data_IF_181715912672
#
_entry.id   IF_181715912672
#
_cell.length_a   1.000
_cell.length_b   1.000
_cell.length_c   1.000
_cell.angle_alpha   90.00
_cell.angle_beta   90.00
_cell.angle_gamma   90.00
#
_symmetry.space_group_name_H-M   'P 1'
#
loop_
_entity.id
_entity.type
_entity.pdbx_description
1 polymer ?
#
# COMPACT_ATOMS: atom_id res chain seq x y z
N UNK A 1 -32.59 54.63 33.29
CA UNK A 1 -31.31 54.08 32.46
C UNK A 1 -31.85 52.46 31.99
N UNK A 2 -32.70 51.64 32.66
CA UNK A 2 -32.73 50.72 31.83
C UNK A 2 -34.50 50.72 30.61
N UNK A 3 -35.12 52.08 30.64
CA UNK A 3 -36.10 52.25 29.47
C UNK A 3 -35.33 52.24 28.30
N UNK A 4 -34.08 53.09 28.33
CA UNK A 4 -33.03 53.30 26.59
C UNK A 4 -32.80 52.23 26.61
N UNK A 5 -32.59 51.17 27.12
CA UNK A 5 -32.08 49.89 26.29
C UNK A 5 -33.10 48.70 25.69
N UNK A 6 -34.31 48.84 26.45
CA UNK A 6 -35.36 48.21 25.60
C UNK A 6 -36.11 48.93 24.50
N UNK A 7 -35.48 50.15 24.57
CA UNK A 7 -35.90 51.11 22.94
C UNK A 7 -35.02 50.58 22.10
N UNK A 8 -33.57 50.38 22.56
CA UNK A 8 -33.01 50.14 21.23
C UNK A 8 -33.02 48.76 20.51
N UNK A 9 -33.37 47.79 21.26
CA UNK A 9 -33.47 46.46 21.05
C UNK A 9 -34.85 46.04 20.55
N UNK A 10 -36.04 46.84 20.70
CA UNK A 10 -37.15 47.28 20.16
C UNK A 10 -36.96 47.89 18.66
N UNK A 11 -36.09 48.91 18.49
CA UNK A 11 -36.38 49.21 17.06
C UNK A 11 -35.25 48.44 16.11
N UNK A 12 -33.82 47.83 16.48
CA UNK A 12 -33.40 46.87 16.21
C UNK A 12 -33.93 46.20 15.69
N UNK A 13 -34.88 45.23 16.21
CA UNK A 13 -36.27 44.02 16.08
C UNK A 13 -37.35 45.01 14.31
N UNK A 14 -37.30 46.11 14.74
CA UNK A 14 -38.55 47.02 13.78
C UNK A 14 -37.83 47.20 12.85
N UNK A 15 -36.79 47.70 12.42
CA UNK A 15 -35.59 47.94 11.53
C UNK A 15 -35.39 46.46 10.87
N UNK A 16 -35.02 45.81 11.40
CA UNK A 16 -34.36 44.71 10.87
C UNK A 16 -35.88 43.68 10.05
N UNK A 17 -37.15 44.13 10.60
CA UNK A 17 -38.19 43.36 9.70
C UNK A 17 -38.50 44.44 9.19
N UNK A 18 -38.46 45.99 8.96
CA UNK A 18 -38.67 46.78 7.90
C UNK A 18 -37.79 46.61 6.67
N UNK A 19 -36.65 46.84 7.16
CA UNK A 19 -35.36 46.31 6.23
C UNK A 19 -35.61 45.52 4.59
N UNK A 20 -36.45 44.71 4.76
CA UNK A 20 -36.94 43.75 3.67
C UNK A 20 -35.32 43.25 3.29
N UNK A 21 -35.39 43.06 1.89
CA UNK A 21 -33.88 42.45 1.32
C UNK A 21 -32.88 42.72 2.03
N UNK A 22 -32.89 43.66 2.18
CA UNK A 22 -31.36 44.31 2.99
C UNK A 22 -31.26 43.87 4.17
N UNK A 23 -31.88 42.91 4.71
CA UNK A 23 -31.52 42.69 6.17
C UNK A 23 -31.59 41.42 5.85
N UNK A 24 -31.82 40.60 4.91
CA UNK A 24 -30.98 39.17 4.70
C UNK A 24 -29.69 39.35 4.06
N UNK A 25 -29.03 40.13 3.77
CA UNK A 25 -27.58 40.07 3.08
C UNK A 25 -26.65 39.80 4.43
N UNK A 26 -27.09 40.45 5.57
CA UNK A 26 -25.63 39.95 6.42
C UNK A 26 -26.00 38.14 6.53
N UNK A 27 -27.25 37.77 6.71
CA UNK A 27 -28.02 36.57 7.50
C UNK A 27 -26.86 35.46 6.11
N UNK A 28 -27.40 35.90 4.98
CA UNK A 28 -27.43 35.21 3.71
C UNK A 28 -25.65 35.01 3.51
N UNK A 29 -24.88 36.30 3.36
CA UNK A 29 -23.76 36.23 3.42
C UNK A 29 -23.16 35.26 4.85
N UNK A 30 -23.18 35.68 6.21
CA UNK A 30 -22.90 34.50 7.00
C UNK A 30 -23.04 32.99 6.59
N UNK A 31 -24.67 32.57 6.22
CA UNK A 31 -24.68 31.26 5.66
C UNK A 31 -23.68 30.96 4.94
N UNK A 32 -23.46 31.51 3.54
CA UNK A 32 -22.66 31.14 2.37
C UNK A 32 -21.25 31.00 3.04
N UNK A 33 -20.31 32.34 3.85
CA UNK A 33 -19.42 31.73 4.11
C UNK A 33 -18.76 30.64 5.11
N UNK A 34 -19.95 30.33 5.83
CA UNK A 34 -20.02 28.89 6.66
C UNK A 34 -19.85 27.70 6.16
N UNK A 35 -20.91 27.75 5.32
CA UNK A 35 -20.72 26.73 4.40
C UNK A 35 -19.60 27.00 3.23
N UNK A 36 -18.95 28.25 2.40
CA UNK A 36 -17.73 28.04 1.81
C UNK A 36 -16.70 27.67 2.98
N UNK A 37 -16.35 27.86 3.92
CA UNK A 37 -15.22 27.27 5.14
C UNK A 37 -15.49 26.45 5.43
N UNK A 38 -16.15 25.40 5.87
CA UNK A 38 -17.02 24.25 6.18
C UNK A 38 -16.36 23.24 5.02
N UNK A 39 -17.25 23.72 3.72
CA UNK A 39 -16.65 22.88 2.59
C UNK A 39 -15.06 23.13 2.15
N UNK A 40 -14.29 23.81 2.27
CA UNK A 40 -13.32 24.22 1.68
C UNK A 40 -12.37 23.16 2.81
N UNK A 41 -12.49 23.74 4.15
CA UNK A 41 -11.95 22.75 5.05
C UNK A 41 -11.83 21.53 5.83
N UNK A 42 -13.25 21.18 5.21
CA UNK A 42 -13.72 19.77 5.11
C UNK A 42 -12.81 19.03 3.80
N UNK A 43 -12.94 19.40 2.95
CA UNK A 43 -12.17 19.13 1.26
C UNK A 43 -10.37 18.31 1.66
N UNK A 44 -10.14 19.28 2.69
CA UNK A 44 -8.54 19.57 2.90
C UNK A 44 -8.37 18.06 3.30
N UNK A 45 -9.19 18.08 4.59
CA UNK A 45 -9.05 17.56 5.65
C UNK A 45 -9.33 15.71 4.92
N UNK A 46 -10.08 15.54 4.36
CA UNK A 46 -10.56 14.47 3.11
C UNK A 46 -9.56 14.37 2.21
N UNK A 47 -8.67 14.65 1.84
CA UNK A 47 -7.77 14.60 0.88
C UNK A 47 -6.33 14.32 1.59
N UNK A 48 -6.24 14.96 2.58
CA UNK A 48 -5.23 14.29 3.93
C UNK A 48 -5.42 12.71 4.11
N UNK A 49 -6.35 12.94 4.87
CA UNK A 49 -6.80 11.38 5.47
C UNK A 49 -6.78 10.58 4.25
N UNK A 50 -7.70 10.46 3.25
CA UNK A 50 -7.17 9.70 1.80
C UNK A 50 -5.53 9.55 1.41
N UNK A 51 -4.65 10.55 1.06
CA UNK A 51 -3.70 10.31 1.22
C UNK A 51 -3.11 9.52 1.99
N UNK A 52 -3.49 9.59 3.44
CA UNK A 52 -2.91 8.81 4.56
C UNK A 52 -3.27 7.16 4.72
N UNK A 53 -4.54 7.26 4.66
CA UNK A 53 -5.30 5.99 4.19
C UNK A 53 -4.15 5.32 2.37
N UNK A 54 -4.45 5.77 1.38
CA UNK A 54 -3.59 5.59 0.42
C UNK A 54 -2.26 4.89 1.15
N UNK A 55 -1.51 5.65 1.86
CA UNK A 55 -0.02 5.04 2.11
C UNK A 55 -0.18 3.95 3.21
N UNK A 56 -0.79 3.98 4.07
CA UNK A 56 -1.58 2.90 4.68
C UNK A 56 -1.72 1.72 4.44
N UNK A 57 -2.81 1.75 3.22
CA UNK A 57 -3.34 0.51 2.71
C UNK A 57 -2.70 0.23 1.47
N UNK A 58 -1.23 1.03 0.80
CA UNK A 58 -1.19 0.29 -0.58
C UNK A 58 -0.21 -0.37 -0.05
N UNK A 59 -0.14 -1.37 -0.44
CA UNK A 59 1.45 -2.58 -0.49
C UNK A 59 2.28 -2.49 -1.92
N UNK A 60 3.26 -2.84 -1.19
CA UNK A 60 4.43 -3.05 -2.78
C UNK A 60 4.95 -4.39 -2.48
N UNK A 61 5.58 -4.62 -3.56
CA UNK A 61 6.28 -5.84 -4.04
C UNK A 61 8.06 -5.72 -4.25
N UNK A 62 8.60 -6.31 -3.79
CA UNK A 62 10.62 -6.15 -4.10
C UNK A 62 10.77 -7.30 -4.38
N UNK A 63 11.56 -7.43 -5.03
CA UNK A 63 12.24 -8.85 -5.68
C UNK A 63 13.98 -8.75 -5.89
N UNK A 64 14.70 -9.35 -5.59
CA UNK A 64 15.96 -9.66 -5.76
C UNK A 64 16.24 -9.81 -7.59
N UNK A 65 16.99 -9.14 -8.07
CA UNK A 65 17.77 -9.20 -9.52
C UNK A 65 18.97 -9.47 -9.79
N UNK A 66 19.43 -9.79 -10.88
CA UNK A 66 20.72 -8.95 -11.42
C UNK A 66 21.11 -7.99 -11.64
N UNK A 67 22.68 -8.17 -11.87
CA UNK A 67 23.00 -6.00 -11.92
C UNK A 67 22.17 -5.52 -13.49
N UNK A 68 21.27 -6.48 -14.01
CA UNK A 68 20.92 -5.65 -15.16
C UNK A 68 19.59 -5.72 -14.97
N UNK A 69 18.86 -6.12 -13.72
CA UNK A 69 17.53 -5.80 -13.61
C UNK A 69 16.82 -7.06 -14.03
N UNK A 70 17.32 -8.01 -15.06
CA UNK A 70 16.61 -8.48 -15.76
C UNK A 70 16.10 -10.14 -15.78
N UNK A 71 16.64 -10.38 -14.57
CA UNK A 71 16.61 -11.67 -14.01
C UNK A 71 16.53 -11.97 -12.95
N UNK A 72 15.16 -12.24 -12.50
CA UNK A 72 14.34 -12.48 -10.73
C UNK A 72 14.78 -14.31 -10.42
N UNK A 73 15.07 -14.88 -11.39
CA UNK A 73 15.85 -16.19 -10.92
C UNK A 73 17.42 -16.52 -11.45
N UNK A 74 17.43 -17.66 -11.14
CA UNK A 74 19.09 -18.13 -11.32
C UNK A 74 20.36 -17.50 -10.70
N UNK A 75 19.77 -16.85 -9.30
CA UNK A 75 20.37 -15.82 -8.76
C UNK A 75 21.54 -16.56 -7.27
N UNK A 76 22.55 -16.61 -7.23
CA UNK A 76 23.30 -16.95 -6.46
C UNK A 76 23.37 -16.28 -4.79
N UNK A 77 22.85 -16.19 -4.24
CA UNK A 77 22.09 -15.27 -3.09
C UNK A 77 22.31 -16.11 -1.52
N UNK A 78 22.90 -15.91 -0.87
CA UNK A 78 23.67 -16.04 0.38
C UNK A 78 22.64 -16.06 1.09
N UNK A 79 22.41 -17.04 2.38
CA UNK A 79 21.85 -16.75 3.16
C UNK A 79 21.35 -16.19 4.51
N UNK A 80 22.75 -14.78 4.22
CA UNK A 80 22.95 -13.64 5.02
C UNK A 80 22.26 -12.56 4.32
N UNK A 81 22.17 -12.37 3.37
CA UNK A 81 21.37 -11.67 2.48
C UNK A 81 19.96 -11.33 2.65
N UNK A 82 19.13 -12.78 2.59
CA UNK A 82 18.06 -12.69 3.06
C UNK A 82 17.70 -12.82 4.10
N UNK A 83 18.41 -12.88 4.93
CA UNK A 83 18.22 -13.46 6.42
C UNK A 83 18.01 -11.20 6.65
N UNK A 84 18.80 -10.84 6.64
CA UNK A 84 19.10 -9.24 6.76
C UNK A 84 17.54 -8.78 6.03
N UNK A 85 17.20 -9.04 4.94
CA UNK A 85 15.68 -8.72 4.50
C UNK A 85 14.42 -8.47 5.41
N UNK A 86 14.74 -10.17 5.75
CA UNK A 86 13.67 -10.41 6.65
C UNK A 86 13.30 -9.57 7.57
N UNK A 87 14.68 -9.03 8.14
CA UNK A 87 14.69 -8.28 9.70
C UNK A 87 14.76 -6.46 9.65
N UNK A 88 14.39 -6.75 8.43
CA UNK A 88 14.27 -5.10 8.19
C UNK A 88 12.66 -4.48 8.83
N UNK A 89 12.23 -3.43 9.30
CA UNK A 89 11.69 -2.94 9.84
C UNK A 89 10.54 -2.57 8.19
N UNK A 90 8.92 -3.16 8.47
CA UNK A 90 8.22 -2.73 7.37
C UNK A 90 8.42 -3.88 6.44
N UNK A 91 9.63 -4.83 6.40
CA UNK A 91 8.84 -5.89 5.08
C UNK A 91 8.17 -7.07 5.28
N UNK A 92 7.60 -7.55 5.00
CA UNK A 92 6.81 -8.77 5.44
C UNK A 92 6.83 -9.57 3.76
N UNK A 93 6.13 -11.36 3.96
CA UNK A 93 6.19 -12.04 3.35
C UNK A 93 7.26 -12.40 2.72
N UNK A 94 8.31 -12.43 3.02
CA UNK A 94 9.75 -12.65 2.46
C UNK A 94 9.29 -14.38 1.73
N UNK A 95 9.85 -14.12 0.49
CA UNK A 95 9.82 -15.42 0.19
C UNK A 95 11.38 -15.87 -0.79
N UNK A 96 11.59 -16.90 -0.75
CA UNK A 96 12.80 -17.42 -1.09
C UNK A 96 12.22 -18.76 -2.28
N UNK A 97 13.27 -18.86 -2.95
CA UNK A 97 13.28 -19.39 -4.47
C UNK A 97 14.65 -20.20 -4.90
N UNK A 98 14.36 -21.96 -4.84
CA UNK A 98 15.70 -22.26 -4.90
C UNK A 98 15.02 -23.56 -6.35
N UNK A 99 15.88 -23.00 -7.33
CA UNK A 99 15.68 -24.04 -8.47
C UNK A 99 16.38 -25.13 -8.61
N UNK A 100 16.34 -26.74 -8.46
CA UNK A 100 17.18 -27.56 -8.77
C UNK A 100 16.63 -28.10 -10.17
N UNK A 101 18.29 -28.45 -10.57
CA UNK A 101 17.88 -29.15 -12.43
C UNK A 101 17.63 -30.47 -12.09
N UNK A 102 16.26 -30.59 -11.16
CA UNK A 102 14.95 -32.11 -11.46
C UNK A 102 14.07 -32.06 -12.43
N UNK A 103 13.48 -32.46 -13.05
CA UNK A 103 12.58 -32.25 -14.49
C UNK A 103 11.69 -33.89 -14.33
N UNK A 104 10.40 -33.37 -14.45
CA UNK A 104 9.39 -34.75 -14.19
C UNK A 104 9.77 -36.09 -15.52
N UNK A 105 9.81 -36.74 -14.80
CA UNK A 105 10.00 -38.01 -15.50
C UNK A 105 8.65 -39.13 -16.02
N UNK A 106 8.19 -39.25 -14.57
CA UNK A 106 6.81 -40.17 -14.83
C UNK A 106 5.91 -40.07 -13.26
N UNK A 107 5.06 -40.88 -13.33
CA UNK A 107 4.44 -40.99 -12.22
C UNK A 107 4.04 -42.42 -11.68
N UNK A 108 4.14 -42.81 -10.37
CA UNK A 108 3.27 -44.21 -9.98
C UNK A 108 1.98 -43.99 -9.04
N UNK A 109 1.67 -44.79 -9.09
CA UNK A 109 0.14 -45.25 -8.44
C UNK A 109 0.20 -46.42 -7.83
N UNK A 110 -0.35 -46.87 -7.05
CA UNK A 110 0.10 -48.52 -6.35
C UNK A 110 1.24 -49.49 -6.48
N UNK A 111 1.99 -48.54 -6.59
CA UNK A 111 3.35 -49.44 -6.53
C UNK A 111 4.08 -49.43 -7.93
N UNK A 112 2.74 -49.09 -8.90
CA UNK A 112 3.49 -49.18 -10.75
C UNK A 112 3.32 -47.82 -11.33
N UNK A 113 4.26 -48.04 -11.94
CA UNK A 113 4.08 -46.84 -13.28
C UNK A 113 3.31 -46.48 -14.24
N UNK A 114 2.40 -45.65 -13.84
CA UNK A 114 1.61 -44.94 -14.47
C UNK A 114 1.31 -44.26 -15.24
N UNK A 115 2.34 -43.46 -15.73
CA UNK A 115 2.73 -42.58 -16.74
C UNK A 115 3.94 -41.91 -16.74
N UNK A 116 4.05 -41.00 -18.06
CA UNK A 116 4.80 -39.87 -17.90
C UNK A 116 5.73 -39.78 -18.92
N UNK A 117 6.62 -38.67 -19.59
CA UNK A 117 7.87 -39.27 -20.09
C UNK A 117 8.80 -40.20 -20.37
N UNK A 118 9.32 -41.02 -19.44
CA UNK A 118 10.31 -41.61 -19.10
C UNK A 118 10.02 -42.77 -19.27
N UNK A 119 9.68 -43.68 -19.83
CA UNK A 119 9.75 -45.09 -19.92
C UNK A 119 10.95 -45.09 -20.28
N UNK A 120 11.85 -46.12 -19.61
CA UNK A 120 13.14 -46.56 -20.03
C UNK A 120 13.61 -47.74 -19.16
N UNK A 121 14.01 -48.64 -20.44
CA UNK A 121 14.07 -50.08 -19.07
C UNK A 121 16.12 -50.61 -19.25
N UNK A 122 16.55 -49.36 -19.89
CA UNK A 122 17.80 -49.37 -20.09
C UNK A 122 19.03 -48.63 -19.82
N UNK A 123 20.06 -48.96 -19.10
CA UNK A 123 21.30 -47.60 -18.64
C UNK A 123 21.64 -46.83 -20.15
N UNK A 124 21.56 -45.54 -20.03
CA UNK A 124 21.57 -44.39 -20.69
C UNK A 124 23.52 -44.51 -20.99
N UNK A 125 23.78 -44.53 -21.92
CA UNK A 125 25.25 -44.61 -22.70
C UNK A 125 25.73 -42.87 -22.54
N UNK A 126 26.72 -42.77 -22.09
CA UNK A 126 26.90 -41.01 -22.20
C UNK A 126 27.06 -40.31 -23.73
N UNK A 127 26.67 -40.74 -24.55
CA UNK A 127 26.05 -39.79 -25.74
C UNK A 127 24.57 -39.53 -26.12
N UNK A 128 23.82 -40.77 -25.55
CA UNK A 128 22.87 -40.30 -25.46
C UNK A 128 21.80 -39.41 -24.02
N UNK A 129 23.08 -39.27 -22.99
CA UNK A 129 22.87 -38.42 -21.41
C UNK A 129 22.31 -36.87 -21.98
N UNK A 130 23.10 -36.34 -23.17
CA UNK A 130 23.19 -35.14 -23.43
C UNK A 130 21.58 -34.76 -24.13
N UNK A 131 21.95 -35.50 -25.31
CA UNK A 131 20.03 -35.61 -25.40
C UNK A 131 19.26 -36.30 -24.96
N UNK A 132 19.20 -36.59 -24.48
CA UNK A 132 18.18 -36.46 -22.79
C UNK A 132 17.73 -36.06 -22.00
N UNK A 133 18.92 -35.03 -21.39
CA UNK A 133 19.03 -34.07 -20.62
C UNK A 133 18.00 -32.82 -21.59
N UNK A 134 18.31 -32.54 -22.62
CA UNK A 134 17.80 -31.26 -23.15
C UNK A 134 16.12 -31.25 -23.49
N UNK A 135 15.70 -32.92 -23.38
CA UNK A 135 14.62 -33.53 -23.39
C UNK A 135 14.24 -33.37 -21.84
N UNK A 136 14.88 -33.61 -21.23
CA UNK A 136 14.26 -33.30 -19.61
C UNK A 136 14.13 -32.02 -19.10
N UNK A 137 15.30 -30.86 -19.44
CA UNK A 137 15.73 -29.32 -19.68
C UNK A 137 13.81 -28.69 -20.21
N UNK A 138 13.25 -29.19 -20.90
CA UNK A 138 11.78 -28.78 -21.54
C UNK A 138 10.89 -28.78 -20.80
N UNK A 139 10.53 -30.08 -19.76
CA UNK A 139 10.05 -30.69 -18.88
C UNK A 139 9.73 -29.30 -17.68
N UNK A 140 8.79 -30.01 -16.74
CA UNK A 140 8.43 -29.43 -15.46
C UNK A 140 9.32 -29.41 -14.63
N UNK A 141 10.23 -28.56 -13.84
CA UNK A 141 11.43 -28.56 -12.85
C UNK A 141 10.92 -28.11 -11.63
N UNK A 142 11.98 -28.66 -10.61
CA UNK A 142 11.50 -28.46 -9.40
C UNK A 142 11.74 -27.27 -8.74
N UNK A 143 10.87 -26.54 -8.02
CA UNK A 143 11.91 -24.95 -7.24
C UNK A 143 11.32 -25.33 -5.58
N UNK A 144 11.93 -25.22 -5.49
CA UNK A 144 11.96 -24.85 -3.54
C UNK A 144 11.49 -23.97 -3.31
N UNK A 145 10.38 -23.32 -2.52
CA UNK A 145 10.35 -22.27 -1.95
C UNK A 145 9.34 -22.24 -0.40
N UNK A 146 9.72 -21.48 0.46
CA UNK A 146 8.69 -21.11 1.13
C UNK A 146 7.10 -20.70 1.15
N UNK A 147 6.78 -20.21 0.02
CA UNK A 147 5.54 -20.17 -0.19
C UNK A 147 4.99 -19.87 -2.00
N UNK A 148 3.95 -20.05 -2.38
CA UNK A 148 3.97 -19.70 -3.90
C UNK A 148 3.50 -18.15 -3.75
N UNK A 149 3.38 -17.10 -3.07
CA UNK A 149 2.91 -15.89 -3.31
C UNK A 149 4.29 -15.14 -4.01
N UNK A 150 5.05 -15.46 -3.70
CA UNK A 150 6.10 -15.08 -3.84
C UNK A 150 7.09 -15.60 -5.08
N UNK A 151 6.45 -16.93 -5.49
CA UNK A 151 6.99 -17.19 -6.78
C UNK A 151 6.65 -16.17 -8.20
N UNK A 152 7.83 -15.64 -9.11
CA UNK A 152 7.52 -15.25 -10.41
C UNK A 152 6.66 -15.36 -11.17
N UNK A 153 5.55 -16.63 -11.31
CA UNK A 153 4.23 -17.06 -11.88
C UNK A 153 3.00 -16.50 -11.12
N UNK A 154 3.27 -15.98 -9.57
CA UNK A 154 2.20 -15.61 -9.09
C UNK A 154 2.23 -14.00 -8.59
N UNK A 155 3.31 -13.28 -8.76
CA UNK A 155 3.17 -12.04 -8.74
C UNK A 155 2.48 -10.78 -8.37
N UNK A 156 1.53 -11.31 -10.11
CA UNK A 156 0.82 -10.72 -10.03
C UNK A 156 -0.59 -11.16 -9.36
N UNK A 157 -0.61 -11.90 -8.97
CA UNK A 157 -2.25 -12.34 -8.57
C UNK A 157 -2.23 -11.92 -7.02
N UNK A 158 -3.23 -11.84 -6.24
CA UNK A 158 -3.21 -11.81 -5.37
C UNK A 158 -3.64 -12.91 -4.46
N UNK A 159 -4.08 -14.00 -4.96
CA UNK A 159 -4.09 -15.38 -4.59
C UNK A 159 -3.89 -16.38 -5.04
N UNK A 160 -4.06 -17.19 -4.69
CA UNK A 160 -3.09 -18.78 -5.56
C UNK A 160 -4.16 -19.70 -5.46
N UNK A 161 -4.73 -20.04 -6.03
CA UNK A 161 -5.77 -20.78 -6.09
C UNK A 161 -5.15 -22.97 -5.83
N UNK A 162 -5.28 -23.35 -4.68
CA UNK A 162 -4.76 -24.43 -4.34
C UNK A 162 -5.61 -25.88 -4.29
N UNK A 163 -5.91 -27.01 -5.02
CA UNK A 163 -6.82 -28.15 -4.60
C UNK A 163 -5.78 -28.50 -3.70
N UNK A 164 -6.14 -29.00 -2.56
CA UNK A 164 -5.14 -29.62 -1.31
C UNK A 164 -5.59 -31.14 -1.07
N UNK A 165 -4.80 -31.93 -0.68
CA UNK A 165 -4.65 -33.42 -0.39
C UNK A 165 -5.32 -33.34 1.16
N UNK A 166 -6.21 -34.16 1.54
CA UNK A 166 -6.73 -34.01 2.97
C UNK A 166 -5.89 -33.85 4.07
N UNK A 167 -5.61 -33.25 4.50
CA UNK A 167 -5.07 -32.65 5.32
C UNK A 167 -2.85 -31.60 5.77
N UNK A 168 -3.19 -31.06 4.58
CA UNK A 168 -2.31 -30.56 3.99
C UNK A 168 -2.64 -29.37 3.56
N UNK A 169 -2.11 -28.22 3.84
CA UNK A 169 -2.22 -26.74 3.29
C UNK A 169 -1.07 -25.73 2.95
N UNK A 170 -1.31 -24.54 2.87
CA UNK A 170 0.11 -23.90 2.38
C UNK A 170 1.04 -23.73 3.37
N UNK A 171 0.95 -24.05 4.54
CA UNK A 171 2.05 -24.20 6.10
C UNK A 171 2.98 -24.97 5.83
N UNK A 172 2.95 -26.35 4.94
CA UNK A 172 3.99 -27.59 4.49
C UNK A 172 5.17 -26.85 3.68
N UNK A 173 5.34 -25.56 2.81
CA UNK A 173 6.22 -25.55 1.93
C UNK A 173 7.05 -24.02 3.25
N UNK A 174 6.27 -23.58 4.08
CA UNK A 174 7.05 -23.01 5.31
C UNK A 174 8.04 -23.94 6.09
N UNK A 175 7.56 -24.68 6.56
CA UNK A 175 8.03 -25.75 7.32
C UNK A 175 7.42 -27.32 7.34
N UNK A 176 8.12 -28.04 7.03
CA UNK A 176 7.65 -29.37 6.91
C UNK A 176 8.04 -30.06 8.41
N UNK A 177 6.59 -30.40 8.97
CA UNK A 177 6.41 -30.94 10.09
C UNK A 177 7.07 -32.51 10.49
N UNK A 178 7.50 -33.02 9.06
CA UNK A 178 8.01 -34.14 9.12
C UNK A 178 9.61 -34.63 8.91
N UNK A 179 10.25 -33.36 9.02
CA UNK A 179 11.50 -32.85 8.37
C UNK A 179 11.97 -32.60 9.72
N UNK A 180 12.48 -33.86 10.23
CA UNK A 180 13.41 -33.68 12.03
C UNK A 180 15.04 -33.19 11.41
N UNK A 181 15.33 -32.21 11.90
CA UNK A 181 16.94 -31.94 11.92
C UNK A 181 17.80 -32.08 13.14
N UNK A 182 18.57 -32.98 13.07
CA UNK A 182 19.38 -32.71 14.68
C UNK A 182 20.10 -31.12 14.76
N UNK A 183 19.85 -30.52 16.15
CA UNK A 183 20.02 -29.37 16.06
C UNK A 183 21.97 -29.25 15.99
N UNK A 184 22.73 -30.60 17.12
CA UNK A 184 23.86 -30.73 16.72
C UNK A 184 24.57 -30.89 15.64
N UNK A 185 23.95 -31.57 14.35
CA UNK A 185 24.73 -32.20 13.67
C UNK A 185 24.39 -31.30 12.38
N UNK A 186 23.34 -30.72 12.28
CA UNK A 186 22.84 -30.15 11.17
C UNK A 186 22.08 -31.16 9.92
N UNK A 187 21.85 -32.74 10.46
CA UNK A 187 21.59 -33.75 9.73
C UNK A 187 20.03 -34.03 10.09
N UNK A 188 19.59 -34.41 8.78
CA UNK A 188 18.00 -35.46 9.57
C UNK A 188 18.53 -36.70 9.89
N UNK A 189 17.32 -36.88 11.02
CA UNK A 189 16.98 -37.69 11.87
C UNK A 189 16.87 -39.53 11.31
N UNK A 190 17.83 -39.88 11.00
CA UNK A 190 17.63 -40.90 9.93
C UNK A 190 16.74 -42.11 10.54
N UNK A 191 15.96 -42.12 11.54
CA UNK A 191 14.78 -42.66 12.14
C UNK A 191 13.62 -42.40 11.35
N UNK A 192 13.63 -40.75 11.07
CA UNK A 192 12.42 -40.66 10.36
C UNK A 192 13.20 -39.42 8.94
N UNK A 193 12.62 -40.26 8.21
CA UNK A 193 13.20 -39.86 6.76
C UNK A 193 11.82 -39.10 6.87
N UNK A 194 12.17 -37.54 5.86
CA UNK A 194 11.01 -36.96 5.50
C UNK A 194 9.95 -37.50 4.27
N UNK A 195 9.00 -37.29 4.38
CA UNK A 195 8.24 -37.65 3.63
C UNK A 195 8.48 -36.54 2.00
N UNK A 196 9.12 -36.61 0.96
CA UNK A 196 9.11 -35.61 -0.19
C UNK A 196 7.68 -35.33 -0.61
N UNK A 197 7.16 -34.11 -0.55
CA UNK A 197 5.72 -34.02 -0.78
C UNK A 197 5.60 -32.55 -1.91
N UNK A 198 5.69 -32.40 -2.93
CA UNK A 198 5.23 -31.24 -3.98
C UNK A 198 3.54 -30.87 -4.05
N UNK A 199 3.86 -29.92 -4.67
CA UNK A 199 2.84 -29.24 -5.39
C UNK A 199 3.12 -28.93 -6.86
N UNK A 200 1.96 -29.68 -8.07
CA UNK A 200 2.13 -29.71 -9.23
C UNK A 200 1.15 -28.80 -10.24
N UNK A 201 1.40 -28.33 -11.12
CA UNK A 201 -0.01 -27.54 -11.74
C UNK A 201 -0.91 -27.95 -12.57
N UNK A 202 -2.01 -28.01 -12.07
CA UNK A 202 -3.84 -28.25 -12.90
C UNK A 202 -3.36 -29.17 -14.24
N UNK A 203 -2.85 -28.25 -14.97
CA UNK A 203 -2.90 -28.80 -16.41
C UNK A 203 -1.61 -29.69 -16.84
N UNK A 204 -0.45 -30.24 -15.77
CA UNK A 204 0.16 -31.39 -15.55
C UNK A 204 -0.17 -32.45 -15.13
N UNK A 205 -1.31 -32.39 -14.33
CA UNK A 205 -2.42 -33.09 -13.40
C UNK A 205 -3.22 -33.60 -14.82
N UNK A 206 -3.90 -32.49 -15.37
CA UNK A 206 -4.43 -33.30 -16.81
C UNK A 206 -3.79 -33.84 -17.75
N UNK A 207 -2.69 -33.46 -18.46
CA UNK A 207 -2.12 -33.97 -18.94
C UNK A 207 -1.82 -35.38 -19.07
N UNK A 208 -1.23 -35.64 -18.33
CA UNK A 208 -0.73 -36.87 -17.50
C UNK A 208 -1.64 -37.64 -16.66
N UNK A 209 -2.88 -37.48 -15.82
CA UNK A 209 -3.95 -38.24 -15.17
C UNK A 209 -3.58 -38.49 -14.24
N UNK A 210 -2.35 -37.24 -13.35
CA UNK A 210 -2.09 -37.65 -12.21
C UNK A 210 -2.97 -37.17 -10.87
N UNK A 211 -3.39 -37.81 -10.19
CA UNK A 211 -3.70 -37.31 -9.18
C UNK A 211 -3.08 -36.83 -7.44
N UNK A 212 -4.04 -36.60 -6.70
CA UNK A 212 -3.32 -36.37 -5.31
C UNK A 212 -3.30 -37.65 -4.65
N UNK A 213 -2.32 -37.82 -4.32
CA UNK A 213 -1.54 -38.40 -3.44
C UNK A 213 -0.47 -39.48 -4.42
N UNK A 214 -0.72 -39.28 -5.93
CA UNK A 214 0.42 -40.03 -6.34
C UNK A 214 1.57 -39.74 -6.30
N UNK A 215 2.64 -40.71 -6.50
CA UNK A 215 4.06 -40.04 -6.59
C UNK A 215 4.67 -39.83 -7.60
N UNK A 216 5.41 -38.84 -8.12
CA UNK A 216 5.95 -38.50 -9.04
C UNK A 216 7.54 -39.08 -8.74
N UNK A 217 8.08 -38.95 -9.82
CA UNK A 217 9.76 -39.39 -10.03
C UNK A 217 10.08 -37.90 -10.70
N UNK A 218 11.25 -37.58 -10.08
CA UNK A 218 11.93 -36.36 -10.82
C UNK A 218 13.47 -36.90 -11.28
N UNK A 219 13.70 -36.63 -11.93
CA UNK A 219 15.13 -37.04 -12.75
C UNK A 219 16.34 -35.64 -12.74
N UNK A 220 17.56 -36.26 -12.05
CA UNK A 220 18.42 -34.89 -12.86
C UNK A 220 19.88 -35.95 -13.04
N UNK A 221 20.45 -35.22 -14.07
CA UNK A 221 21.54 -35.68 -14.34
C UNK A 221 22.56 -35.27 -14.04
N UNK A 222 23.87 -35.92 -13.19
CA UNK A 222 24.60 -35.23 -12.90
C UNK A 222 26.64 -36.07 -13.35
N UNK A 223 27.18 -35.30 -13.14
CA UNK A 223 28.38 -35.51 -13.80
C UNK A 223 29.80 -35.63 -13.03
N UNK A 224 29.95 -36.87 -12.24
CA UNK A 224 31.12 -36.79 -11.49
C UNK A 224 32.44 -36.16 -11.67
N UNK A 225 32.40 -35.31 -10.86
CA UNK A 225 34.01 -34.33 -10.85
C UNK A 225 35.21 -35.25 -10.85
N UNK A 226 35.25 -36.38 -10.73
CA UNK A 226 36.48 -37.68 -10.93
C UNK A 226 36.26 -38.39 -11.89
N UNK A 227 35.04 -37.72 -12.96
CA UNK A 227 35.50 -38.73 -14.01
C UNK A 227 34.51 -38.33 -15.05
N UNK A 228 34.70 -37.64 -16.12
CA UNK A 228 33.57 -37.13 -16.70
C UNK A 228 32.82 -37.63 -17.91
N UNK A 229 33.51 -38.90 -18.01
CA UNK A 229 32.59 -40.02 -18.42
C UNK A 229 31.57 -40.64 -18.16
N UNK A 230 31.23 -40.63 -16.39
CA UNK A 230 30.17 -41.37 -15.83
C UNK A 230 29.56 -40.07 -15.80
N UNK A 231 28.11 -40.56 -16.30
CA UNK A 231 27.15 -39.70 -15.82
C UNK A 231 26.22 -40.28 -15.27
N UNK A 232 25.61 -40.24 -14.01
CA UNK A 232 25.13 -40.26 -12.88
C UNK A 232 23.06 -39.71 -13.49
N UNK A 233 22.35 -40.83 -13.19
CA UNK A 233 21.08 -40.08 -13.28
C UNK A 233 20.03 -40.46 -11.54
N UNK A 234 20.24 -39.09 -11.10
CA UNK A 234 19.73 -39.42 -10.02
C UNK A 234 17.95 -38.85 -9.74
N UNK A 235 17.22 -39.98 -9.63
CA UNK A 235 15.78 -39.74 -9.42
C UNK A 235 15.41 -39.71 -7.53
N UNK A 236 14.57 -38.82 -8.14
CA UNK A 236 13.98 -38.62 -6.78
C UNK A 236 12.08 -38.53 -6.70
N UNK A 237 11.79 -39.26 -5.85
CA UNK A 237 10.34 -39.44 -5.74
C UNK A 237 9.80 -38.28 -4.56
N UNK A 238 8.63 -37.74 -5.52
CA UNK A 238 7.33 -36.86 -4.73
C UNK A 238 6.24 -37.09 -4.48
N UNK A 239 5.47 -37.27 -3.08
CA UNK A 239 3.88 -37.59 -2.96
C UNK A 239 3.44 -36.18 -3.31
N UNK A 240 2.47 -36.12 -4.53
CA UNK A 240 1.83 -35.02 -4.61
C UNK A 240 0.45 -34.65 -3.73
N UNK A 241 1.06 -33.42 -2.95
CA UNK A 241 -0.16 -32.86 -1.96
C UNK A 241 -1.03 -31.47 -2.41
N UNK A 242 -0.59 -31.07 -3.34
CA UNK A 242 -1.65 -30.31 -3.90
C UNK A 242 -1.75 -29.87 -5.34
N UNK A 243 -2.50 -29.18 -5.80
CA UNK A 243 -2.80 -28.65 -7.10
C UNK A 243 -3.15 -27.30 -7.63
N UNK A 244 -2.36 -26.54 -8.12
CA UNK A 244 -2.46 -25.49 -8.28
C UNK A 244 -2.27 -24.97 -9.67
N UNK A 245 -3.93 -23.77 -9.57
CA UNK A 245 -4.06 -23.45 -11.14
C UNK A 245 -3.07 -22.36 -11.36
N UNK A 246 -2.16 -22.91 -12.58
CA UNK A 246 -1.18 -22.07 -13.34
C UNK A 246 -1.74 -20.81 -14.08
N UNK A 247 -0.68 -19.62 -14.15
CA UNK A 247 -0.29 -18.73 -15.17
C UNK A 247 0.65 -18.51 -16.20
N UNK A 248 0.64 -19.00 -17.01
CA UNK A 248 1.84 -19.20 -18.38
C UNK A 248 2.52 -20.37 -18.62
N UNK A 249 3.44 -20.77 -19.03
CA UNK A 249 4.27 -21.47 -19.67
C UNK A 249 5.14 -22.17 -18.98
N UNK A 250 5.29 -21.73 -17.62
CA UNK A 250 6.45 -22.60 -16.94
C UNK A 250 5.77 -23.42 -15.80
N UNK A 251 5.96 -24.30 -16.66
CA UNK A 251 5.70 -25.75 -15.37
C UNK A 251 6.72 -25.86 -14.48
N UNK A 252 6.11 -25.18 -13.33
CA UNK A 252 7.03 -25.45 -12.11
C UNK A 252 6.59 -26.68 -11.18
N UNK A 253 7.05 -27.39 -10.91
CA UNK A 253 6.79 -28.19 -9.45
C UNK A 253 7.51 -27.83 -7.79
N UNK A 254 6.60 -27.08 -7.19
CA UNK A 254 6.77 -26.52 -5.96
C UNK A 254 6.88 -27.29 -4.57
N UNK A 255 8.14 -27.50 -4.23
CA UNK A 255 8.44 -28.30 -2.68
C UNK A 255 8.85 -27.46 -1.62
N UNK A 256 9.08 -28.09 -0.16
CA UNK A 256 9.49 -27.26 1.01
C UNK A 256 10.85 -26.72 0.93
N UNK A 257 10.95 -25.50 1.45
CA UNK A 257 12.18 -24.71 1.05
C UNK A 257 13.64 -25.35 2.10
N UNK A 258 12.74 -25.90 3.18
CA UNK A 258 14.00 -26.89 3.60
C UNK A 258 14.74 -28.38 2.61
N UNK A 259 14.21 -28.33 2.07
CA UNK A 259 14.52 -29.80 1.51
C UNK A 259 15.34 -29.68 0.61
N UNK A 260 15.99 -28.26 -0.16
CA UNK A 260 17.08 -28.05 -1.09
C UNK A 260 18.72 -28.05 -0.17
N UNK A 261 18.93 -28.41 1.38
CA UNK A 261 19.70 -28.42 1.74
C UNK A 261 20.67 -29.72 1.97
N UNK A 262 19.28 -30.87 1.54
CA UNK A 262 20.07 -32.22 1.01
C UNK A 262 19.90 -32.71 -0.59
N UNK A 263 19.72 -31.63 -1.04
CA UNK A 263 19.49 -31.84 -2.94
C UNK A 263 20.19 -31.10 -3.81
N UNK A 264 20.81 -30.02 -2.88
CA UNK A 264 21.74 -28.65 -3.87
C UNK A 264 23.39 -29.65 -3.76
N UNK A 265 23.84 -30.42 -3.04
CA UNK A 265 24.81 -30.70 -2.93
C UNK A 265 24.93 -32.06 -4.37
N UNK A 266 24.10 -32.73 -4.73
CA UNK A 266 24.01 -33.45 -6.01
C UNK A 266 25.60 -33.42 -6.56
N UNK A 267 25.40 -32.09 -7.06
CA UNK A 267 26.19 -31.98 -8.24
C UNK A 267 27.71 -31.53 -7.67
N UNK A 268 28.03 -31.64 -6.20
CA UNK A 268 29.44 -32.34 -5.94
C UNK A 268 29.35 -33.30 -5.37
N UNK A 269 28.38 -34.72 -5.99
CA UNK A 269 28.24 -36.02 -5.25
C UNK A 269 29.96 -37.14 -5.05
N UNK A 270 30.48 -36.58 -5.70
CA UNK A 270 32.06 -37.04 -5.37
C UNK A 270 33.27 -36.52 -4.21
N UNK A 271 32.39 -35.52 -3.64
CA UNK A 271 32.95 -34.90 -2.15
C UNK A 271 32.98 -35.75 -0.70
N UNK A 272 31.69 -35.95 -1.20
CA UNK A 272 30.36 -36.84 0.18
C UNK A 272 30.16 -37.69 -0.04
N UNK A 273 30.21 -38.93 1.40
CA UNK A 273 29.60 -39.67 1.90
C UNK A 273 28.39 -39.68 1.62
N UNK A 274 27.91 -40.40 0.42
CA UNK A 274 26.09 -40.29 0.74
C UNK A 274 25.33 -41.59 1.01
N UNK A 275 24.56 -41.84 1.78
CA UNK A 275 23.52 -42.97 1.74
C UNK A 275 21.83 -43.13 1.37
N UNK A 276 21.87 -43.62 0.66
CA UNK A 276 20.35 -44.37 0.06
C UNK A 276 19.56 -44.64 1.04
N UNK A 277 18.41 -44.25 0.97
CA UNK A 277 17.24 -44.45 1.45
C UNK A 277 16.35 -44.93 0.43
N UNK A 278 15.69 -46.13 0.29
CA UNK A 278 14.44 -46.32 -0.15
C UNK A 278 13.21 -46.48 0.46
N UNK A 279 12.30 -45.51 -0.08
CA UNK A 279 10.78 -45.19 0.15
C UNK A 279 9.92 -45.53 -0.97
N UNK A 280 8.03 -46.10 0.09
CA UNK A 280 7.65 -45.87 -1.43
C UNK A 280 7.87 -45.22 -2.32
N UNK A 281 7.52 -45.39 -3.19
CA UNK A 281 8.34 -44.56 -4.23
C UNK A 281 9.24 -44.02 -4.79
N UNK A 282 10.09 -44.45 -4.07
CA UNK A 282 11.92 -43.95 -4.62
C UNK A 282 13.08 -43.82 -3.58
N UNK A 283 13.92 -43.63 -4.18
CA UNK A 283 15.26 -43.51 -3.51
C UNK A 283 15.43 -42.00 -3.43
N UNK A 284 15.91 -41.57 -1.96
CA UNK A 284 16.25 -40.68 -1.65
C UNK A 284 17.72 -40.60 -1.30
N UNK A 285 18.50 -40.04 -1.95
CA UNK A 285 20.31 -39.74 -1.20
C UNK A 285 20.06 -38.64 -0.41
N UNK A 286 20.78 -38.84 0.82
CA UNK A 286 21.15 -38.29 2.05
C UNK A 286 22.31 -38.23 2.54
N UNK A 287 23.05 -36.86 2.87
CA UNK A 287 24.64 -36.98 2.69
C UNK A 287 24.83 -36.87 4.28
N UNK A 288 25.75 -37.20 4.39
CA UNK A 288 26.70 -37.67 5.89
C UNK A 288 27.75 -36.37 5.51
N UNK A 289 27.84 -35.56 6.67
CA UNK A 289 28.68 -34.52 6.59
C UNK A 289 27.66 -33.16 6.90
N UNK A 290 28.73 -32.01 7.43
CA UNK A 290 28.08 -30.25 7.86
C UNK A 290 27.35 -29.65 6.51
N UNK A 291 26.28 -28.95 6.94
CA UNK A 291 25.04 -28.67 5.72
C UNK A 291 25.79 -27.56 5.43
N UNK A 292 26.19 -27.52 4.21
CA UNK A 292 26.18 -26.22 3.34
C UNK A 292 25.54 -25.23 3.30
N UNK A 293 26.00 -24.09 3.09
CA UNK A 293 24.93 -22.63 3.42
C UNK A 293 24.48 -22.41 2.07
N UNK A 294 22.99 -23.17 1.95
CA UNK A 294 22.65 -22.59 0.89
C UNK A 294 22.05 -21.42 -0.25
N UNK A 295 22.29 -21.65 -1.49
CA UNK A 295 22.20 -20.54 -2.02
C UNK A 295 21.03 -20.64 -2.90
N UNK A 296 20.48 -19.39 -2.44
CA UNK A 296 18.98 -19.32 -3.31
C UNK A 296 19.06 -18.51 -4.55
N UNK A 297 18.37 -18.72 -5.57
CA UNK A 297 18.57 -18.75 -6.67
C UNK A 297 16.97 -17.15 -7.15
N UNK A 298 16.24 -16.62 -6.10
CA UNK A 298 15.74 -15.84 -6.02
C UNK A 298 15.39 -15.50 -4.92
N UNK A 299 14.50 -14.36 -4.60
CA UNK A 299 14.21 -13.57 -2.99
C UNK A 299 13.10 -12.77 -3.58
N UNK A 300 12.15 -12.76 -3.22
CA UNK A 300 10.89 -11.73 -2.80
C UNK A 300 10.48 -11.18 -1.71
N UNK A 301 9.83 -10.09 -1.79
CA UNK A 301 9.28 -9.99 -0.40
C UNK A 301 8.69 -8.73 -0.43
N UNK A 302 7.20 -8.34 0.60
CA UNK A 302 6.33 -7.27 0.68
C UNK A 302 6.43 -6.11 1.07
N UNK A 303 5.91 -5.23 0.91
CA UNK A 303 5.97 -4.12 1.98
C UNK A 303 4.83 -3.24 1.85
N UNK A 304 3.64 -4.46 2.86
CA UNK A 304 2.46 -4.03 3.56
C UNK A 304 1.93 -2.41 3.69
N UNK A 305 2.68 -1.61 3.93
CA UNK A 305 2.61 -0.29 4.04
C UNK A 305 3.72 0.80 3.73
N UNK A 306 3.39 1.36 2.18
CA UNK A 306 3.78 2.26 1.54
C UNK A 306 4.47 3.54 2.76
N UNK A 307 4.04 3.35 4.03
CA UNK A 307 4.73 4.62 4.56
C UNK A 307 5.91 3.86 5.42
N UNK A 308 6.45 2.95 5.37
CA UNK A 308 7.52 2.57 5.72
C UNK A 308 8.49 2.07 4.25
N UNK A 309 7.59 2.61 2.92
CA UNK A 309 8.77 2.39 1.87
C UNK A 309 9.93 2.92 1.78
N UNK A 310 9.84 4.57 2.25
CA UNK A 310 11.54 5.22 2.26
C UNK A 310 12.46 4.49 3.00
N UNK A 311 11.88 4.21 4.27
CA UNK A 311 12.56 3.35 5.41
C UNK A 311 13.51 2.20 4.95
N UNK A 312 12.84 1.42 4.46
CA UNK A 312 13.16 0.16 3.67
C UNK A 312 13.95 0.13 2.59
N UNK A 313 13.40 1.32 1.53
CA UNK A 313 14.55 1.73 0.54
C UNK A 313 15.98 1.82 1.31
N UNK A 314 15.61 2.63 2.22
CA UNK A 314 16.97 3.21 2.71
C UNK A 314 17.99 1.96 3.13
N UNK A 315 17.39 1.34 3.97
CA UNK A 315 17.64 -0.03 4.91
C UNK A 315 18.40 -0.70 3.60
N UNK A 316 17.49 -1.01 2.71
CA UNK A 316 18.03 -1.72 1.89
C UNK A 316 19.46 -1.26 0.54
N UNK A 317 19.37 0.14 0.73
CA UNK A 317 20.61 0.93 0.40
C UNK A 317 21.71 0.58 1.00
N UNK A 318 21.70 0.50 2.50
CA UNK A 318 22.77 0.84 3.47
C UNK A 318 23.42 -1.01 3.49
N UNK A 319 22.50 -1.62 3.39
CA UNK A 319 22.96 -3.43 2.79
C UNK A 319 23.85 -3.29 1.61
N UNK A 320 23.72 -2.28 0.93
CA UNK A 320 24.45 -2.23 -0.56
C UNK A 320 23.39 -2.92 -1.47
N UNK A 321 22.48 -3.20 -1.54
CA UNK A 321 21.43 -3.57 -2.61
C UNK A 321 20.90 -2.55 -2.99
N UNK A 322 21.73 -1.37 -3.92
CA UNK A 322 20.53 -0.40 -4.48
C UNK A 322 20.49 -0.59 -5.67
N UNK A 323 19.44 0.88 -6.30
CA UNK A 323 18.93 0.67 -7.27
C UNK A 323 19.91 0.09 -8.65
N UNK A 324 18.96 -0.30 -9.51
CA UNK A 324 19.41 -1.29 -11.02
C UNK A 324 20.42 0.18 -11.76
N UNK A 325 21.60 0.11 -11.96
CA UNK A 325 22.27 0.65 -12.54
C UNK A 325 23.23 1.97 -12.54
N UNK A 326 23.34 1.27 -10.92
CA UNK A 326 24.74 1.99 -10.39
C UNK A 326 25.79 1.35 -10.32
N UNK A 327 26.98 1.20 -10.54
CA UNK A 327 28.27 0.74 -10.76
C UNK A 327 28.71 0.22 -9.52
N UNK A 328 28.43 -1.03 -8.95
CA UNK A 328 28.57 -1.62 -7.86
C UNK A 328 29.49 -2.90 -7.66
N UNK A 329 30.32 -3.36 -6.64
CA UNK A 329 30.57 -4.53 -6.69
C UNK A 329 30.03 -5.38 -6.33
N UNK A 330 28.65 -4.94 -5.85
CA UNK A 330 27.63 -6.29 -5.60
C UNK A 330 26.90 -6.71 -6.25
N UNK A 331 27.08 -7.59 -6.98
CA UNK A 331 26.14 -8.55 -8.24
C UNK A 331 24.70 -8.87 -7.71
N UNK A 332 24.01 -8.68 -6.71
CA UNK A 332 22.55 -8.70 -6.81
C UNK A 332 22.01 -7.04 -6.08
N UNK A 333 20.83 -7.10 -7.11
CA UNK A 333 20.19 -5.62 -6.63
C UNK A 333 18.89 -6.00 -6.17
N UNK A 334 18.28 -4.69 -5.90
CA UNK A 334 16.59 -4.85 -5.79
C UNK A 334 15.83 -4.15 -6.92
N UNK A 335 14.76 -4.42 -7.10
CA UNK A 335 13.93 -3.69 -7.92
C UNK A 335 12.53 -3.77 -6.63
N UNK A 336 12.06 -2.59 -6.54
CA UNK A 336 10.42 -2.60 -6.18
C UNK A 336 9.74 -1.91 -7.01
N UNK A 337 8.37 -2.44 -7.11
CA UNK A 337 7.35 -2.45 -8.36
C UNK A 337 6.51 -1.61 -7.43
N UNK A 338 6.75 -0.49 -7.04
CA UNK A 338 6.36 0.84 -6.16
C UNK A 338 5.95 2.14 -7.64
N UNK A 339 5.97 2.02 -9.03
CA UNK A 339 5.75 3.23 -9.93
C UNK A 339 4.49 3.77 -10.25
N UNK A 340 3.47 2.49 -9.54
CA UNK A 340 1.87 2.53 -9.46
C UNK A 340 1.59 3.36 -8.41
N UNK A 341 2.39 3.01 -7.38
CA UNK A 341 1.63 4.06 -6.29
C UNK A 341 2.17 5.47 -6.38
N UNK A 342 3.69 5.42 -6.87
CA UNK A 342 3.84 6.88 -6.52
C UNK A 342 3.73 7.90 -7.52
N UNK A 343 3.28 7.68 -8.91
CA UNK A 343 2.41 8.30 -9.56
C UNK A 343 1.24 8.86 -8.88
N UNK A 344 0.57 7.70 -8.40
CA UNK A 344 -0.54 8.24 -7.75
C UNK A 344 -0.80 9.23 -6.52
N UNK A 345 0.58 8.49 -5.42
CA UNK A 345 0.64 9.19 -4.25
C UNK A 345 0.91 10.44 -4.39
N UNK A 346 2.11 10.58 -5.93
CA UNK A 346 2.20 12.05 -6.31
C UNK A 346 1.29 13.43 -6.87
N UNK A 347 0.48 12.55 -7.17
CA UNK A 347 -0.73 13.04 -7.94
C UNK A 347 -1.58 13.43 -6.70
N UNK A 348 -2.09 12.58 -5.87
CA UNK A 348 -2.60 13.05 -4.80
C UNK A 348 -2.33 13.83 -3.74
N UNK A 349 -0.48 13.77 -3.78
CA UNK A 349 0.17 14.84 -2.73
C UNK A 349 -0.16 15.75 -3.49
N UNK A 350 0.44 16.28 -4.45
CA UNK A 350 0.13 17.64 -5.62
C UNK A 350 -1.03 18.51 -5.31
N UNK A 351 -2.35 17.37 -5.40
CA UNK A 351 -3.64 18.01 -5.00
C UNK A 351 -3.84 18.65 -3.72
N UNK A 352 -3.38 17.93 -2.96
CA UNK A 352 -3.41 18.07 -1.67
C UNK A 352 -2.61 19.94 -1.34
N UNK A 353 -1.37 19.94 -1.68
CA UNK A 353 -0.48 21.00 -1.81
C UNK A 353 -0.94 22.27 -2.80
N UNK A 354 -1.68 22.20 -3.54
CA UNK A 354 -2.66 23.13 -4.00
C UNK A 354 -3.67 23.84 -3.49
N UNK A 355 -4.56 22.38 -2.82
CA UNK A 355 -5.28 22.97 -1.86
C UNK A 355 -4.89 23.60 -0.20
N UNK A 356 -4.07 23.49 0.03
CA UNK A 356 -3.42 23.97 1.02
C UNK A 356 -3.36 25.60 0.67
N UNK A 357 -2.54 25.21 -0.46
CA UNK A 357 -2.04 26.81 -0.68
C UNK A 357 -2.80 27.96 -1.27
N UNK A 358 -3.82 27.21 -2.03
CA UNK A 358 -4.82 28.14 -2.58
C UNK A 358 -5.99 28.53 -1.56
N UNK A 359 -6.13 27.63 -0.68
CA UNK A 359 -7.25 27.92 0.31
C UNK A 359 -7.50 29.40 1.06
N UNK A 360 -6.19 29.29 2.00
CA UNK A 360 -5.81 30.58 2.91
C UNK A 360 -6.21 32.04 1.82
N UNK A 361 -5.25 31.80 0.48
CA UNK A 361 -6.07 33.18 -0.06
C UNK A 361 -7.84 33.57 -0.37
N UNK A 362 -8.06 32.22 -0.52
CA UNK A 362 -9.60 32.46 -0.82
C UNK A 362 -10.30 32.58 0.49
N UNK A 363 -10.04 32.30 1.61
CA UNK A 363 -10.19 32.71 2.88
C UNK A 363 -9.92 34.23 3.27
N UNK A 364 -8.31 34.66 2.76
CA UNK A 364 -8.32 35.94 3.17
C UNK A 364 -9.53 37.04 2.05
N UNK A 365 -9.56 36.36 0.97
CA UNK A 365 -10.72 37.51 0.31
C UNK A 365 -11.63 37.22 0.52
N UNK A 366 -12.35 36.40 1.06
CA UNK A 366 -13.83 36.11 1.62
C UNK A 366 -13.73 37.09 2.89
N UNK A 367 -12.70 36.83 3.99
CA UNK A 367 -12.94 37.62 5.16
C UNK A 367 -13.18 39.21 4.74
N UNK A 368 -12.05 39.66 3.74
CA UNK A 368 -11.83 40.97 3.11
C UNK A 368 -13.17 41.46 2.76
N UNK A 369 -14.25 40.59 1.43
CA UNK A 369 -15.59 41.28 1.36
C UNK A 369 -16.22 40.86 2.50
N UNK A 370 -16.16 40.11 3.89
CA UNK A 370 -16.90 40.49 4.96
C UNK A 370 -16.93 41.91 4.94
N UNK A 371 -15.54 42.48 5.70
CA UNK A 371 -15.53 44.19 5.91
C UNK A 371 -15.90 45.23 4.91
N UNK A 372 -15.96 44.94 3.68
CA UNK A 372 -16.30 45.48 2.52
C UNK A 372 -17.76 45.59 2.03
N UNK A 373 -18.05 44.37 2.36
CA UNK A 373 -19.80 44.74 2.47
C UNK A 373 -20.57 45.11 3.79
N UNK A 374 -20.02 44.83 4.96
CA UNK A 374 -20.40 45.68 5.88
C UNK A 374 -20.52 47.03 6.05
N UNK A 375 -19.49 47.79 5.33
CA UNK A 375 -18.46 48.98 5.14
C UNK A 375 -19.66 49.60 4.31
N UNK A 376 -20.22 49.00 2.95
CA UNK A 376 -20.79 49.40 2.06
C UNK A 376 -22.29 49.34 2.60
N UNK A 377 -23.11 48.68 3.15
CA UNK A 377 -24.43 48.39 3.39
C UNK A 377 -24.69 49.19 4.42
N UNK A 378 -23.81 49.56 5.54
CA UNK A 378 -24.19 50.45 6.61
C UNK A 378 -23.42 51.78 5.83
N UNK A 379 -22.98 52.06 5.02
CA UNK A 379 -22.58 53.36 4.12
C UNK A 379 -23.98 53.83 3.40
N UNK A 380 -24.82 52.89 2.80
CA UNK A 380 -26.18 52.96 2.02
C UNK A 380 -27.31 53.40 2.78
N UNK A 381 -26.91 53.26 4.49
CA UNK A 381 -27.88 53.92 5.41
C UNK A 381 -28.05 54.90 6.36
N UNK A 382 -26.89 55.70 5.27
CA UNK A 382 -26.37 56.99 5.72
C UNK A 382 -27.52 58.63 5.64
N UNK A 383 -28.50 58.34 4.83
CA UNK A 383 -29.55 58.98 4.88
C UNK A 383 -30.95 58.45 6.28
N UNK A 384 -31.15 57.20 6.76
CA UNK A 384 -31.47 56.77 8.38
C UNK A 384 -31.13 57.37 9.27
N UNK A 385 -29.66 57.47 9.64
CA UNK A 385 -28.56 58.14 10.35
C UNK A 385 -29.14 59.20 10.60
N UNK A 386 -28.94 60.23 9.47
CA UNK A 386 -29.22 61.27 9.05
C UNK A 386 -30.77 61.68 9.89
N UNK A 387 -31.79 60.93 9.22
CA UNK A 387 -33.04 61.38 9.88
C UNK A 387 -33.01 60.81 11.41
N UNK A 388 -32.82 60.11 11.62
CA UNK A 388 -32.61 59.80 13.18
C UNK A 388 -32.23 60.97 14.18
N UNK A 389 -31.59 61.37 13.58
CA UNK A 389 -30.57 63.01 13.85
C UNK A 389 -31.18 64.09 14.11
N UNK A 390 -32.11 63.99 12.95
CA UNK A 390 -32.85 65.33 12.68
C UNK A 390 -34.10 65.02 13.77
N UNK A 391 -34.45 64.08 13.88
CA UNK A 391 -35.76 63.80 14.89
C UNK A 391 -35.38 63.75 16.31
N UNK A 392 -33.57 64.50 16.42
CA UNK A 392 -33.81 64.47 18.25
C UNK A 392 -32.93 62.64 18.85
N UNK A 393 -32.53 62.20 18.15
CA UNK A 393 -31.85 60.94 18.51
C UNK A 393 -30.49 61.53 18.88
N UNK A 394 -29.86 60.74 20.52
CA UNK A 394 -28.74 61.30 20.41
C UNK A 394 -27.94 60.22 19.83
N UNK A 395 -26.20 60.84 19.20
CA UNK A 395 -25.38 60.25 19.11
C UNK A 395 -25.26 58.52 19.25
N UNK A 396 -25.15 58.09 20.57
CA UNK A 396 -25.34 56.96 20.77
C UNK A 396 -26.05 55.97 21.12
N UNK A 397 -27.42 56.74 20.65
CA UNK A 397 -28.57 55.65 20.45
C UNK A 397 -28.54 55.58 19.37
N UNK A 398 -28.53 56.61 18.37
CA UNK A 398 -28.32 56.26 16.56
C UNK A 398 -27.40 55.16 16.28
N UNK A 399 -26.08 55.50 16.97
CA UNK A 399 -24.84 54.32 16.60
C UNK A 399 -25.49 52.88 17.09
N UNK A 400 -25.42 53.14 18.59
CA UNK A 400 -26.30 51.68 18.97
C UNK A 400 -27.12 50.92 18.44
N UNK A 401 -28.12 51.77 18.17
CA UNK A 401 -29.48 50.65 17.34
C UNK A 401 -28.69 50.09 15.98
N UNK A 402 -27.86 50.84 15.12
CA UNK A 402 -27.85 49.95 13.98
C UNK A 402 -26.70 49.27 14.20
N UNK A 403 -26.19 49.34 15.10
CA UNK A 403 -24.74 48.73 15.43
C UNK A 403 -25.37 47.12 15.81
N UNK A 404 -26.26 47.09 16.95
CA UNK A 404 -27.12 46.37 17.47
C UNK A 404 -27.74 45.53 16.25
N UNK A 405 -28.46 46.19 15.47
CA UNK A 405 -28.92 45.40 14.17
C UNK A 405 -28.24 44.32 13.38
N UNK A 406 -26.57 45.04 13.12
CA UNK A 406 -25.85 44.63 12.71
C UNK A 406 -25.15 43.15 13.30
N UNK A 407 -25.24 43.54 14.51
CA UNK A 407 -24.55 42.18 15.53
C UNK A 407 -25.78 41.00 15.16
N UNK A 408 -26.87 41.57 15.84
CA UNK A 408 -27.54 40.26 15.43
C UNK A 408 -28.03 39.68 14.14
N UNK A 409 -27.90 40.32 12.98
CA UNK A 409 -28.02 39.65 11.75
C UNK A 409 -26.80 39.14 11.61
N UNK A 410 -25.41 39.78 11.99
CA UNK A 410 -24.33 38.66 11.42
C UNK A 410 -23.80 37.35 12.75
N UNK A 411 -24.83 37.44 14.29
CA UNK A 411 -24.47 36.08 14.85
C UNK A 411 -25.72 35.22 14.03
N UNK A 412 -27.07 35.56 13.53
CA UNK A 412 -28.08 34.75 13.07
C UNK A 412 -27.46 33.98 12.38
N UNK A 413 -26.87 34.75 10.91
CA UNK A 413 -26.02 34.15 10.00
C UNK A 413 -24.97 33.36 10.48
N UNK A 414 -23.96 33.25 10.70
CA UNK A 414 -23.19 32.64 11.52
C UNK A 414 -24.01 31.63 12.33
N UNK A 415 -24.67 31.79 13.53
CA UNK A 415 -25.33 30.59 14.20
C UNK A 415 -26.41 29.72 13.03
N UNK A 416 -27.05 30.26 11.93
CA UNK A 416 -27.73 29.22 11.21
C UNK A 416 -26.80 28.91 10.20
N UNK A 417 -25.47 29.36 9.87
CA UNK A 417 -24.53 28.58 8.94
C UNK A 417 -23.91 27.55 9.61
N UNK A 418 -23.39 27.97 10.83
CA UNK A 418 -22.55 26.67 11.48
C UNK A 418 -23.88 25.62 11.87
N UNK A 419 -24.71 25.97 12.11
CA UNK A 419 -26.18 24.91 12.69
C UNK A 419 -26.14 23.84 11.44
N UNK A 420 -26.43 24.50 10.08
CA UNK A 420 -26.76 23.75 8.67
C UNK A 420 -25.36 23.24 8.44
N UNK A 421 -24.07 23.64 8.51
CA UNK A 421 -22.70 22.92 8.40
C UNK A 421 -22.83 21.57 9.33
N UNK A 422 -23.29 21.94 10.45
CA UNK A 422 -22.59 20.27 11.26
C UNK A 422 -24.33 19.90 11.86
N UNK A 423 -25.28 19.88 11.23
CA UNK A 423 -26.69 19.08 10.41
C UNK A 423 -25.86 18.21 9.45
N UNK A 424 -25.50 18.97 8.43
CA UNK A 424 -24.83 18.24 6.95
C UNK A 424 -23.78 17.01 7.42
N UNK A 425 -23.23 17.12 8.35
CA UNK A 425 -21.61 16.86 8.81
C UNK A 425 -20.51 17.34 8.29
N UNK A 426 -20.75 18.18 8.06
CA UNK A 426 -19.78 19.00 7.43
C UNK A 426 -18.85 20.04 8.28
N UNK A 427 -19.52 20.08 9.32
CA UNK A 427 -18.81 20.72 10.45
C UNK A 427 -17.06 20.33 10.98
N UNK A 428 -15.83 21.70 10.71
CA UNK A 428 -14.84 21.69 11.11
C UNK A 428 -14.68 22.39 11.88
N UNK A 429 -13.67 22.49 12.81
CA UNK A 429 -12.94 23.29 13.72
C UNK A 429 -12.36 24.65 13.17
N UNK A 430 -11.69 24.40 12.36
CA UNK A 430 -11.04 25.33 11.42
C UNK A 430 -12.41 26.06 10.70
N UNK A 431 -13.69 25.76 10.19
CA UNK A 431 -14.33 26.00 9.61
C UNK A 431 -15.36 26.74 10.24
N UNK A 432 -15.08 26.51 11.18
CA UNK A 432 -16.26 27.37 12.43
C UNK A 432 -15.89 28.63 13.03
N UNK A 433 -13.93 28.09 13.13
CA UNK A 433 -13.24 29.30 13.40
C UNK A 433 -13.34 30.67 12.33
N UNK A 434 -13.35 30.22 11.31
CA UNK A 434 -13.14 30.91 10.01
C UNK A 434 -14.74 31.89 9.96
N UNK A 435 -15.48 30.90 10.47
CA UNK A 435 -17.42 31.67 10.02
C UNK A 435 -17.13 32.71 11.62
N UNK A 436 -16.58 32.80 12.67
CA UNK A 436 -16.85 32.92 13.39
C UNK A 436 -15.76 34.33 12.95
N UNK A 437 -14.48 34.53 12.59
CA UNK A 437 -13.51 35.43 12.32
C UNK A 437 -14.43 36.13 11.59
N UNK A 438 -15.04 35.78 10.20
CA UNK A 438 -15.44 36.11 9.14
C UNK A 438 -16.93 37.41 9.98
N UNK A 439 -17.98 37.07 10.94
CA UNK A 439 -18.61 37.95 11.75
C UNK A 439 -17.72 38.69 12.35
N UNK A 440 -16.79 38.13 13.20
CA UNK A 440 -15.96 39.42 13.53
C UNK A 440 -15.64 40.50 12.34
N UNK A 441 -14.89 40.35 11.73
CA UNK A 441 -14.37 41.41 10.67
C UNK A 441 -15.85 42.00 9.77
N UNK A 442 -16.80 41.56 9.37
CA UNK A 442 -18.38 42.11 9.44
C UNK A 442 -18.50 43.08 10.45
N UNK A 443 -18.56 42.78 11.75
CA UNK A 443 -19.21 44.14 13.09
C UNK A 443 -17.60 45.21 12.58
N UNK A 444 -16.63 45.04 12.91
CA UNK A 444 -15.27 45.83 12.20
C UNK A 444 -15.63 46.53 11.45
N UNK A 445 -15.96 46.40 10.10
CA UNK A 445 -16.68 47.05 9.03
C UNK A 445 -17.77 47.90 9.09
N UNK A 446 -18.66 47.21 9.77
CA UNK A 446 -19.90 48.20 10.62
C UNK A 446 -19.73 49.20 11.08
N UNK A 447 -18.97 49.09 11.96
CA UNK A 447 -17.79 49.76 13.28
C UNK A 447 -17.35 50.89 12.45
N UNK A 448 -16.45 50.61 11.78
CA UNK A 448 -15.65 51.41 10.93
C UNK A 448 -16.54 53.10 10.49
N UNK A 449 -17.78 51.78 9.64
CA UNK A 449 -18.50 52.89 8.62
C UNK A 449 -19.43 53.83 9.19
N UNK A 450 -20.07 53.28 10.42
CA UNK A 450 -20.62 53.95 11.63
C UNK A 450 -20.09 54.73 12.20
N UNK A 451 -19.20 54.91 12.90
CA UNK A 451 -17.83 55.89 13.23
C UNK A 451 -17.88 57.21 12.09
N UNK A 452 -17.67 56.80 10.96
CA UNK A 452 -17.35 57.25 9.74
C UNK A 452 -18.39 58.39 9.24
N UNK A 453 -20.01 57.40 8.96
CA UNK A 453 -20.96 58.28 8.81
C UNK A 453 -21.20 59.11 10.06
N UNK A 454 -21.09 58.70 11.37
CA UNK A 454 -21.24 60.02 12.70
C UNK A 454 -20.43 60.89 12.83
N UNK A 455 -19.34 60.76 12.66
CA UNK A 455 -18.23 61.68 12.50
C UNK A 455 -18.15 62.80 11.73
N UNK A 456 -19.19 62.98 10.43
CA UNK A 456 -19.26 64.00 9.80
C UNK A 456 -19.82 64.74 10.29
N UNK A 457 -19.99 65.97 10.47
CA UNK A 457 -20.61 66.86 10.65
C UNK A 457 -21.77 67.73 9.53
N UNK A 458 -23.26 67.38 10.48
CA UNK A 458 -24.00 68.11 9.56
C UNK A 458 -23.86 69.52 8.86
N UNK A 459 -23.31 70.04 9.71
CA UNK A 459 -22.98 71.27 9.53
C UNK A 459 -22.27 71.78 8.13
N UNK A 460 -21.11 70.59 7.22
CA UNK A 460 -21.03 70.95 5.91
C UNK A 460 -22.13 71.14 5.05
N UNK A 461 -23.24 70.20 4.67
CA UNK A 461 -24.10 70.36 3.75
C UNK A 461 -24.98 71.69 4.00
N UNK A 462 -24.44 73.08 4.78
CA UNK A 462 -25.26 74.32 4.42
C UNK A 462 -24.82 75.20 3.88
N UNK A 463 -23.54 74.81 3.53
CA UNK A 463 -22.62 75.36 2.51
C UNK A 463 -22.98 75.33 1.02
N UNK A 464 -23.47 74.10 0.73
CA UNK A 464 -24.33 73.51 -0.99
C UNK A 464 -25.33 73.79 -1.19
N UNK A 465 -26.09 74.70 -0.83
CA UNK A 465 -27.60 75.17 -1.20
C UNK A 465 -27.56 76.21 -0.90
N UNK A 466 -26.42 77.62 -0.74
CA UNK A 466 -26.52 78.48 -1.11
C UNK A 466 -25.87 79.18 -2.12
#
# INVERSE_FOLDING_TARGET
>A
SRSLKGGALTYARLSARRGGFRSLVPVLAGICAAVLFCQLTGTVTRYDQQLTKLRSDSSVRGFLTDIRGQSTSGLALGDGVVERISQIPGVADVTYLTTAPYYFNGFYRDGKFAGGPGQREQPIGSFAAERYEDELRSGPKLVFTNSLKGAPEFLSRTSVEVEWLEGYDEGFLAADPTLEIDPNTGHIVKDKPPENRCLIPTDMMDEYGIRLGDWIWLEAITYPYTNSNDTQIIQVAFRVVGAFVQTGRANNIYANLDMPKYFLDLSMASVYEWSTQDLPGGTILTRGGTCMRQAYSGATFSIPSCTDLTSVKQALHDMGLSEVGRISSIRNFVIINDAAYLTTERAAAQRLWYMQHLFPVVYAIALGLAYLLAFLQVQSRRRELRTMRSVGADRKTAYGSLFLEQLMLAALGAVLGAGLCLALGWGSRLGLGLTAAFAVLWLLGAHVALCRANSRHILKNRREVE
#
